data_IF_722652414499
#
_entry.id   IF_722652414499
#
_cell.length_a   1.000
_cell.length_b   1.000
_cell.length_c   1.000
_cell.angle_alpha   90.00
_cell.angle_beta   90.00
_cell.angle_gamma   90.00
#
_symmetry.space_group_name_H-M   'P 1'
#
loop_
_entity.id
_entity.type
_entity.pdbx_description
1 polymer ?
#
# COMPACT_ATOMS: atom_id res chain seq x y z
N UNK A 1 -34.75 -6.90 -38.70
CA UNK A 1 -34.16 -7.29 -37.43
C UNK A 1 -34.76 -7.47 -36.24
N UNK A 2 -35.71 -6.89 -35.86
CA UNK A 2 -37.10 -7.32 -35.27
C UNK A 2 -38.12 -7.97 -34.83
N UNK A 3 -37.93 -8.97 -36.72
CA UNK A 3 -38.76 -9.88 -36.46
C UNK A 3 -38.09 -11.53 -36.28
N UNK A 4 -37.50 -11.69 -35.78
CA UNK A 4 -36.60 -12.94 -34.50
C UNK A 4 -37.43 -12.99 -33.48
N UNK A 5 -37.74 -11.63 -32.96
CA UNK A 5 -38.45 -11.60 -31.65
C UNK A 5 -39.90 -12.16 -31.00
N UNK A 6 -40.25 -12.62 -32.18
CA UNK A 6 -42.16 -12.88 -31.45
C UNK A 6 -42.03 -14.77 -31.43
N UNK A 7 -41.53 -15.09 -31.92
CA UNK A 7 -41.76 -16.58 -32.28
C UNK A 7 -41.32 -17.70 -31.26
N UNK A 8 -39.83 -17.70 -30.79
CA UNK A 8 -39.69 -18.10 -29.71
C UNK A 8 -38.89 -17.56 -28.07
N UNK A 9 -39.96 -16.89 -27.19
CA UNK A 9 -39.51 -16.92 -26.21
C UNK A 9 -38.84 -17.39 -25.19
N UNK A 10 -39.02 -18.58 -25.70
CA UNK A 10 -38.15 -19.55 -24.63
C UNK A 10 -36.40 -19.65 -24.74
N UNK A 11 -36.26 -19.48 -26.19
CA UNK A 11 -34.83 -18.79 -27.04
C UNK A 11 -34.71 -17.96 -26.05
N UNK A 12 -35.21 -16.24 -26.18
CA UNK A 12 -34.88 -14.94 -25.42
C UNK A 12 -34.59 -14.96 -23.66
N UNK A 13 -35.06 -15.62 -23.63
CA UNK A 13 -34.85 -16.10 -22.07
C UNK A 13 -33.89 -16.63 -21.63
N UNK A 14 -33.59 -17.79 -22.39
CA UNK A 14 -32.20 -18.42 -22.34
C UNK A 14 -31.21 -17.97 -22.85
N UNK A 15 -31.21 -16.93 -23.58
CA UNK A 15 -30.05 -15.85 -24.17
C UNK A 15 -29.92 -15.01 -22.87
N UNK A 16 -31.06 -14.30 -22.24
CA UNK A 16 -30.57 -13.34 -20.92
C UNK A 16 -30.33 -14.20 -19.71
N UNK A 17 -30.73 -15.38 -19.72
CA UNK A 17 -30.31 -15.94 -18.49
C UNK A 17 -28.86 -16.19 -18.24
N UNK A 18 -28.48 -16.69 -19.64
CA UNK A 18 -26.22 -16.81 -19.89
C UNK A 18 -26.17 -14.99 -19.95
N UNK A 19 -26.42 -14.35 -20.74
CA UNK A 19 -25.87 -13.07 -20.47
C UNK A 19 -25.86 -12.71 -19.10
N UNK A 20 -26.87 -12.91 -18.03
CA UNK A 20 -26.68 -12.69 -16.67
C UNK A 20 -25.70 -13.77 -15.89
N UNK A 21 -25.30 -14.83 -16.76
CA UNK A 21 -24.61 -15.56 -15.78
C UNK A 21 -22.91 -15.19 -15.97
N UNK A 22 -23.26 -14.87 -17.61
CA UNK A 22 -21.74 -14.44 -18.21
C UNK A 22 -21.43 -12.77 -17.27
N UNK A 23 -22.56 -11.75 -17.13
CA UNK A 23 -22.42 -10.78 -16.37
C UNK A 23 -21.52 -10.80 -14.79
N UNK A 24 -22.95 -11.77 -14.24
CA UNK A 24 -22.34 -11.92 -12.89
C UNK A 24 -20.99 -12.58 -12.70
N UNK A 25 -20.57 -13.72 -13.93
CA UNK A 25 -19.11 -14.33 -13.83
C UNK A 25 -18.07 -13.32 -14.10
N UNK A 26 -17.96 -12.42 -14.75
CA UNK A 26 -16.94 -11.19 -14.83
C UNK A 26 -17.36 -10.45 -13.52
N UNK A 27 -18.18 -10.31 -12.98
CA UNK A 27 -18.13 -9.27 -11.45
C UNK A 27 -17.22 -10.25 -10.61
N UNK A 28 -17.85 -11.71 -10.39
CA UNK A 28 -17.11 -12.36 -9.35
C UNK A 28 -15.50 -12.34 -9.54
N UNK A 29 -15.01 -13.12 -11.03
CA UNK A 29 -13.61 -13.01 -11.56
C UNK A 29 -12.86 -11.58 -11.03
N UNK A 30 -13.63 -10.40 -11.50
CA UNK A 30 -13.05 -8.95 -10.74
C UNK A 30 -12.87 -8.86 -9.64
N UNK A 31 -14.12 -9.12 -8.82
CA UNK A 31 -13.38 -9.41 -6.66
C UNK A 31 -12.63 -10.16 -6.51
N UNK A 32 -12.49 -11.47 -7.39
CA UNK A 32 -11.89 -12.43 -6.69
C UNK A 32 -10.54 -12.23 -7.36
N UNK A 33 -10.07 -11.00 -8.17
CA UNK A 33 -9.02 -10.62 -8.44
C UNK A 33 -8.22 -9.24 -7.73
N UNK A 34 -9.26 -8.93 -6.64
CA UNK A 34 -9.09 -7.79 -5.75
C UNK A 34 -8.57 -8.19 -4.29
N UNK A 35 -8.67 -9.42 -4.02
CA UNK A 35 -8.65 -10.36 -2.88
C UNK A 35 -7.15 -10.13 -2.59
N UNK A 36 -6.15 -9.96 -3.37
CA UNK A 36 -5.02 -10.21 -2.97
C UNK A 36 -4.01 -9.23 -3.23
N UNK A 37 -4.54 -7.71 -3.43
CA UNK A 37 -3.29 -6.31 -3.54
C UNK A 37 -3.29 -6.33 -1.84
N UNK A 38 -2.11 -5.68 -1.67
CA UNK A 38 -1.55 -5.94 -0.24
C UNK A 38 -0.26 -4.98 0.18
N UNK A 39 -0.01 -3.85 0.85
CA UNK A 39 1.19 -3.00 0.73
C UNK A 39 1.68 -4.05 2.50
N UNK A 40 2.70 -4.15 2.70
CA UNK A 40 3.71 -4.43 3.55
C UNK A 40 4.73 -3.40 3.99
N UNK A 41 4.86 -2.84 5.06
CA UNK A 41 5.90 -1.95 5.45
C UNK A 41 6.50 -2.72 6.92
N UNK A 42 7.57 -3.26 6.54
CA UNK A 42 8.53 -4.03 7.78
C UNK A 42 9.99 -3.64 7.51
N UNK A 43 10.49 -4.48 8.48
CA UNK A 43 12.26 -4.10 8.58
C UNK A 43 12.36 -5.78 8.13
N UNK A 44 13.69 -5.17 7.73
CA UNK A 44 15.09 -6.39 7.27
C UNK A 44 16.31 -5.79 7.91
N UNK A 45 16.81 -6.98 9.09
CA UNK A 45 18.11 -5.92 8.94
C UNK A 45 18.20 -4.75 9.22
N UNK A 46 17.96 -3.83 9.89
CA UNK A 46 17.54 -2.40 10.14
C UNK A 46 17.68 -1.85 9.04
N UNK A 47 16.61 -2.52 8.29
CA UNK A 47 16.31 -1.31 6.75
C UNK A 47 15.11 -1.27 6.35
N UNK A 48 14.24 -0.54 6.26
CA UNK A 48 12.69 -0.28 5.90
C UNK A 48 12.70 -0.86 4.37
N UNK A 49 11.42 -2.13 4.30
CA UNK A 49 11.27 -2.15 3.23
C UNK A 49 9.72 -2.10 3.07
N UNK A 50 9.50 -2.12 1.74
CA UNK A 50 8.07 -1.60 1.59
C UNK A 50 7.94 -3.12 0.46
N UNK A 51 7.04 -3.97 0.52
CA UNK A 51 6.81 -4.78 -0.22
C UNK A 51 5.07 -4.72 -1.09
N UNK A 52 4.85 -4.82 -2.15
CA UNK A 52 3.60 -4.54 -3.02
C UNK A 52 3.14 -5.98 -3.91
N UNK A 53 2.00 -7.00 -2.98
CA UNK A 53 1.59 -7.56 -3.46
C UNK A 53 0.50 -7.13 -4.25
N UNK A 54 0.01 -7.36 -5.89
CA UNK A 54 -0.99 -6.83 -7.14
C UNK A 54 -0.74 -8.28 -7.71
N UNK A 55 -2.37 -8.47 -7.89
CA UNK A 55 -2.53 -10.23 -8.76
C UNK A 55 -1.12 -11.35 -8.74
N UNK A 56 -0.77 -11.51 -7.69
CA UNK A 56 0.16 -12.67 -7.49
C UNK A 56 1.95 -12.44 -7.86
N UNK A 57 1.92 -10.94 -8.22
CA UNK A 57 3.25 -10.27 -8.15
C UNK A 57 3.77 -9.56 -7.03
N UNK A 58 4.99 -9.87 -6.85
CA UNK A 58 5.55 -9.11 -5.53
C UNK A 58 6.47 -8.15 -5.87
N UNK A 59 6.36 -6.79 -5.67
CA UNK A 59 7.57 -5.71 -6.02
C UNK A 59 7.92 -5.16 -4.47
N UNK A 60 9.13 -5.37 -4.13
CA UNK A 60 9.79 -4.76 -3.39
C UNK A 60 10.55 -4.04 -3.40
N UNK A 61 10.65 -2.55 -2.59
CA UNK A 61 11.23 -1.27 -2.72
C UNK A 61 12.15 -1.23 -1.15
N UNK A 62 13.48 -1.52 -1.72
CA UNK A 62 14.08 -1.14 -0.96
C UNK A 62 15.53 -0.36 -1.06
N UNK A 63 16.30 -0.22 -0.28
CA UNK A 63 17.85 0.64 0.02
C UNK A 63 19.05 -0.61 -0.45
N UNK A 64 18.91 -0.56 -2.07
CA UNK A 64 19.82 -2.00 -2.49
C UNK A 64 21.57 -1.73 -1.56
N UNK A 65 21.68 -0.23 -1.07
CA UNK A 65 22.83 -0.42 -0.71
C UNK A 65 23.50 -1.38 0.56
N UNK A 66 21.88 -1.26 1.41
CA UNK A 66 21.60 -1.93 2.56
C UNK A 66 21.65 -3.29 2.50
N UNK A 67 20.89 -3.78 1.61
CA UNK A 67 20.45 -5.05 1.32
C UNK A 67 21.19 -5.99 0.15
N UNK A 68 21.77 -7.24 1.09
CA UNK A 68 22.34 -8.40 -0.18
C UNK A 68 21.43 -9.40 -0.98
N UNK A 69 21.81 -9.57 -2.46
CA UNK A 69 21.00 -9.71 -3.08
C UNK A 69 20.45 -11.24 -3.00
N UNK A 70 21.12 -12.02 -1.58
CA UNK A 70 20.99 -13.46 -1.42
C UNK A 70 19.57 -13.06 -0.37
N UNK A 71 19.84 -11.96 0.14
CA UNK A 71 18.81 -11.65 1.02
C UNK A 71 17.30 -11.69 0.89
N UNK A 72 17.42 -11.36 -0.35
CA UNK A 72 16.29 -10.63 -1.09
C UNK A 72 15.36 -12.07 -1.91
N UNK A 73 15.52 -13.21 -1.64
CA UNK A 73 15.04 -14.54 -2.28
C UNK A 73 13.41 -14.41 -1.55
N UNK A 74 12.06 -15.07 -1.98
CA UNK A 74 10.64 -15.19 -1.44
C UNK A 74 11.08 -15.71 -0.05
N UNK A 75 11.50 -17.14 -0.57
CA UNK A 75 11.81 -18.30 0.63
C UNK A 75 12.43 -17.28 2.10
N UNK A 76 13.70 -16.02 1.87
CA UNK A 76 14.38 -15.57 2.82
C UNK A 76 13.37 -14.23 3.24
N UNK A 77 12.67 -13.72 2.48
CA UNK A 77 11.58 -12.93 2.66
C UNK A 77 10.04 -13.45 3.05
N UNK A 78 9.87 -14.00 4.23
CA UNK A 78 8.53 -14.72 4.82
C UNK A 78 7.55 -15.34 4.04
N UNK A 79 7.08 -16.50 5.21
CA UNK A 79 5.83 -17.04 4.82
C UNK A 79 4.58 -16.38 4.25
N UNK A 80 4.34 -15.37 4.97
CA UNK A 80 3.27 -14.22 3.95
C UNK A 80 2.98 -14.04 2.61
N UNK A 81 4.68 -14.37 2.14
CA UNK A 81 5.49 -13.97 0.76
C UNK A 81 5.76 -15.59 -0.21
N UNK A 82 5.23 -16.26 0.53
CA UNK A 82 5.73 -17.83 -0.28
C UNK A 82 5.25 -18.09 -1.05
N UNK A 83 4.13 -17.81 -1.58
CA UNK A 83 3.88 -17.56 -3.17
C UNK A 83 3.65 -16.96 -4.38
N UNK A 84 4.28 -15.74 -3.97
CA UNK A 84 4.14 -14.40 -4.82
C UNK A 84 5.66 -14.70 -5.90
N UNK A 85 5.58 -14.12 -6.82
CA UNK A 85 6.80 -14.14 -7.89
C UNK A 85 7.16 -12.92 -7.30
N UNK A 86 9.02 -12.82 -7.13
CA UNK A 86 9.22 -11.74 -6.88
C UNK A 86 9.92 -11.29 -8.44
N UNK A 87 8.96 -10.38 -8.56
CA UNK A 87 9.52 -9.23 -10.06
C UNK A 87 10.15 -8.22 -10.30
N UNK A 88 10.22 -7.77 -9.11
CA UNK A 88 11.34 -6.30 -8.96
C UNK A 88 11.67 -5.82 -7.76
N UNK A 89 12.99 -5.09 -7.79
CA UNK A 89 13.51 -4.62 -6.64
C UNK A 89 13.77 -3.00 -7.01
N UNK A 90 13.02 -2.70 -6.40
CA UNK A 90 13.57 -1.16 -7.02
C UNK A 90 14.36 -0.17 -5.75
N UNK A 91 15.46 0.06 -6.33
CA UNK A 91 16.15 1.13 -4.98
C UNK A 91 15.51 2.09 -4.30
N UNK A 92 15.84 2.36 -3.02
CA UNK A 92 15.08 3.30 -2.48
C UNK A 92 15.65 4.79 -2.66
N UNK A 93 16.94 4.55 -3.32
CA UNK A 93 17.70 6.00 -3.93
C UNK A 93 17.19 6.81 -5.32
N UNK A 94 16.70 5.77 -6.17
CA UNK A 94 15.84 6.28 -7.78
C UNK A 94 14.47 6.63 -7.71
N UNK A 95 14.08 6.67 -6.14
CA UNK A 95 12.88 7.14 -5.90
C UNK A 95 12.58 8.50 -6.01
N UNK A 96 13.23 9.52 -6.62
CA UNK A 96 13.09 11.09 -6.45
C UNK A 96 11.81 11.70 -7.22
N UNK A 97 11.26 11.08 -7.63
CA UNK A 97 9.65 11.96 -8.00
C UNK A 97 8.35 11.76 -6.84
N UNK A 98 7.49 12.84 -6.99
CA UNK A 98 6.25 12.70 -6.10
C UNK A 98 5.71 11.08 -6.62
N UNK A 99 5.58 10.66 -7.76
CA UNK A 99 5.32 9.40 -8.56
C UNK A 99 5.37 7.88 -7.69
N UNK A 100 7.01 7.95 -7.31
CA UNK A 100 7.76 6.93 -7.28
C UNK A 100 7.63 6.48 -5.81
N UNK A 101 6.79 7.78 -4.81
CA UNK A 101 6.69 7.63 -3.39
C UNK A 101 5.15 7.67 -3.34
N UNK A 102 4.30 7.29 -4.23
CA UNK A 102 2.76 7.49 -4.12
C UNK A 102 2.32 6.11 -4.85
N UNK A 103 1.60 5.36 -3.91
CA UNK A 103 1.03 4.00 -4.50
C UNK A 103 -0.93 4.21 -3.63
N UNK A 104 -1.39 3.56 -4.91
CA UNK A 104 -2.64 3.77 -4.79
C UNK A 104 -3.03 1.76 -4.75
N UNK A 105 -3.65 1.50 -3.50
CA UNK A 105 -3.79 -0.03 -3.23
C UNK A 105 -5.28 -0.56 -2.74
N UNK A 106 -6.00 -1.00 -3.44
CA UNK A 106 -7.62 -0.94 -3.33
C UNK A 106 -8.34 0.04 -2.75
N UNK A 107 -8.10 1.49 -3.76
CA UNK A 107 -8.50 2.43 -3.57
C UNK A 107 -8.01 3.31 -2.58
N UNK A 108 -6.91 2.66 -1.41
CA UNK A 108 -6.43 3.87 -0.35
C UNK A 108 -4.66 3.96 -1.45
N UNK A 109 -4.74 5.62 -0.88
CA UNK A 109 -3.76 5.91 -1.35
C UNK A 109 -2.59 6.10 -0.05
N UNK A 110 -1.48 5.45 -0.47
CA UNK A 110 -0.26 5.95 0.05
C UNK A 110 0.74 6.64 -0.25
N UNK A 111 1.37 7.09 0.41
CA UNK A 111 2.66 8.17 0.06
C UNK A 111 3.98 8.51 1.23
N UNK A 112 5.39 8.00 0.84
CA UNK A 112 5.90 8.10 1.42
C UNK A 112 6.88 9.60 1.89
N UNK A 113 7.77 9.75 3.04
CA UNK A 113 8.02 10.79 2.91
C UNK A 113 9.46 10.42 3.76
N UNK A 114 10.33 11.51 3.02
CA UNK A 114 11.57 10.92 3.58
C UNK A 114 12.61 12.10 3.60
N UNK A 115 13.83 12.60 4.37
CA UNK A 115 14.47 13.43 4.91
C UNK A 115 15.26 14.39 4.03
N UNK A 116 15.50 13.57 2.99
CA UNK A 116 16.30 14.19 1.98
C UNK A 116 15.27 14.52 0.60
N UNK A 117 13.80 14.60 0.62
CA UNK A 117 13.19 14.98 -0.24
C UNK A 117 12.43 16.60 -0.17
N UNK A 118 12.56 17.27 -0.80
CA UNK A 118 11.82 18.80 -0.97
C UNK A 118 10.39 18.35 -1.55
N UNK A 119 9.24 18.23 -0.03
CA UNK A 119 7.82 18.00 -0.97
C UNK A 119 7.75 19.69 -0.83
N UNK A 120 7.62 19.72 -2.26
CA UNK A 120 7.00 21.08 -2.89
C UNK A 120 5.54 21.10 -3.39
N UNK A 121 4.84 21.05 -2.27
CA UNK A 121 3.50 20.88 -2.32
C UNK A 121 3.20 22.57 -2.07
N UNK A 122 2.70 23.08 -3.69
CA UNK A 122 2.59 24.84 -3.76
C UNK A 122 1.30 25.04 -2.59
N UNK A 123 1.83 26.34 -2.06
CA UNK A 123 0.76 27.12 -0.94
C UNK A 123 -0.79 27.02 -1.72
N UNK A 124 -1.40 26.23 -0.90
CA UNK A 124 -3.02 26.46 -1.07
C UNK A 124 -3.25 25.04 -1.77
N UNK A 125 -2.16 24.37 -2.01
CA UNK A 125 -2.39 22.61 -2.42
C UNK A 125 -2.65 21.49 -1.95
N UNK A 126 -3.18 20.86 -1.28
CA UNK A 126 -3.65 19.75 -0.86
C UNK A 126 -3.36 18.29 -1.85
N UNK A 127 -2.35 17.06 -0.96
CA UNK A 127 -2.02 16.24 -1.68
C UNK A 127 -2.49 14.82 -0.67
N UNK A 128 -4.04 14.85 -0.98
CA UNK A 128 -4.91 13.86 -0.22
C UNK A 128 -4.66 12.41 -0.26
N UNK A 129 -4.28 12.14 0.65
CA UNK A 129 -3.73 10.05 0.62
C UNK A 129 -4.20 9.83 2.20
N UNK A 130 -4.36 8.84 2.04
CA UNK A 130 -5.20 7.68 3.05
C UNK A 130 -4.34 7.44 3.94
N UNK A 131 -3.11 7.21 3.90
CA UNK A 131 -1.86 6.77 4.76
C UNK A 131 -0.42 7.25 4.14
N UNK A 132 0.09 8.18 5.30
CA UNK A 132 1.36 8.86 5.03
C UNK A 132 2.36 7.80 6.22
N UNK A 133 3.56 7.66 5.11
CA UNK A 133 4.58 6.58 5.76
C UNK A 133 5.85 7.45 6.38
N UNK A 134 6.17 7.93 7.35
CA UNK A 134 7.41 8.58 7.43
C UNK A 134 8.75 7.78 7.62
N UNK A 135 9.36 8.46 7.15
CA UNK A 135 10.82 7.67 6.87
C UNK A 135 12.45 8.28 7.58
N UNK A 136 13.29 8.09 7.85
CA UNK A 136 14.19 8.23 8.24
C UNK A 136 14.49 9.48 8.97
N UNK A 137 13.38 9.51 10.03
CA UNK A 137 13.02 10.67 10.97
C UNK A 137 12.97 11.97 10.44
N UNK A 138 11.73 11.74 9.35
CA UNK A 138 11.48 13.05 8.41
C UNK A 138 10.81 13.98 9.14
N UNK A 139 10.84 14.90 10.03
CA UNK A 139 9.92 15.98 10.62
C UNK A 139 8.91 16.82 9.48
N UNK A 140 7.55 16.32 9.94
CA UNK A 140 6.53 16.52 9.65
C UNK A 140 5.61 16.98 10.78
N UNK A 141 4.87 18.19 10.50
CA UNK A 141 3.99 18.73 11.81
C UNK A 141 2.81 17.83 12.00
N UNK A 142 1.92 17.50 13.17
CA UNK A 142 0.72 17.50 12.65
C UNK A 142 0.10 18.25 11.73
N UNK A 143 -0.41 19.54 11.98
CA UNK A 143 -0.67 20.36 11.26
C UNK A 143 -0.09 19.96 9.67
N UNK A 144 0.71 19.97 9.26
CA UNK A 144 0.74 20.04 7.89
C UNK A 144 -0.02 18.56 7.62
N UNK A 145 0.27 17.36 8.14
CA UNK A 145 -0.52 15.83 8.02
C UNK A 145 -1.64 16.25 7.93
N UNK A 146 -2.26 16.99 8.32
CA UNK A 146 -3.83 17.36 8.24
C UNK A 146 -3.99 18.07 7.34
N UNK A 147 -3.39 19.22 6.49
CA UNK A 147 -3.94 20.47 6.04
C UNK A 147 -3.16 20.29 4.61
N UNK A 148 -2.45 19.95 4.43
CA UNK A 148 -1.51 19.29 3.29
C UNK A 148 -1.50 18.25 2.99
N UNK A 149 -1.68 17.33 3.66
CA UNK A 149 -2.35 15.88 3.23
C UNK A 149 -3.12 15.01 3.46
N UNK A 150 -4.42 16.19 4.06
CA UNK A 150 -5.50 15.53 4.25
C UNK A 150 -5.09 14.21 4.60
N UNK A 151 -4.43 13.61 5.94
CA UNK A 151 -4.14 12.08 6.51
C UNK A 151 -4.59 11.80 7.85
N UNK A 152 -5.32 10.97 7.89
CA UNK A 152 -5.64 10.89 9.68
C UNK A 152 -5.01 9.40 9.64
N UNK A 153 -3.69 8.93 8.72
CA UNK A 153 -2.98 7.55 9.43
C UNK A 153 -1.55 7.68 8.91
N UNK A 154 -0.88 7.55 9.93
CA UNK A 154 0.28 7.16 9.40
C UNK A 154 1.22 6.33 10.42
N UNK A 155 2.28 5.82 9.45
CA UNK A 155 3.03 4.72 9.44
C UNK A 155 4.59 5.20 9.86
N UNK A 156 4.92 4.99 11.13
CA UNK A 156 6.66 5.10 11.03
C UNK A 156 7.37 4.07 10.62
N UNK A 157 7.67 3.76 9.31
CA UNK A 157 8.88 2.63 9.35
C UNK A 157 9.90 2.35 10.08
N UNK A 158 11.05 1.11 10.05
CA UNK A 158 11.54 0.90 10.87
C UNK A 158 12.48 1.89 10.87
N UNK A 159 13.05 2.84 9.98
CA UNK A 159 14.18 3.69 10.21
C UNK A 159 14.10 4.87 11.44
N UNK A 160 12.96 4.77 11.67
CA UNK A 160 12.63 5.90 12.51
C UNK A 160 13.33 5.43 14.09
N UNK A 161 13.88 6.57 14.87
CA UNK A 161 14.40 6.14 15.90
C UNK A 161 13.17 6.30 17.30
N UNK A 162 13.42 5.21 17.95
CA UNK A 162 12.14 5.44 19.17
C UNK A 162 11.92 6.70 20.18
N UNK A 163 12.75 7.04 20.09
CA UNK A 163 12.70 8.91 20.92
C UNK A 163 11.91 9.38 19.93
N UNK A 164 12.22 9.59 18.75
CA UNK A 164 11.50 10.34 17.22
C UNK A 164 9.75 9.51 17.37
N UNK A 165 9.75 8.43 17.32
CA UNK A 165 8.62 8.02 16.99
C UNK A 165 7.46 8.53 18.30
N UNK A 166 8.05 8.14 19.58
CA UNK A 166 7.20 8.00 20.84
C UNK A 166 6.60 10.07 20.97
N UNK A 167 7.77 10.93 20.86
CA UNK A 167 7.46 12.20 20.73
C UNK A 167 6.37 12.71 20.18
N UNK A 168 6.41 12.28 18.00
CA UNK A 168 5.47 12.43 17.42
C UNK A 168 4.32 11.78 17.66
N UNK A 169 4.15 10.42 18.02
CA UNK A 169 2.68 9.96 18.50
C UNK A 169 2.02 10.49 19.38
N UNK A 170 2.51 10.93 19.78
CA UNK A 170 1.89 11.90 21.06
C UNK A 170 0.94 13.25 21.10
N UNK A 171 1.57 14.06 19.41
CA UNK A 171 1.19 14.88 18.86
C UNK A 171 0.58 14.86 17.82
N UNK A 172 0.63 13.62 17.34
CA UNK A 172 -0.51 12.83 16.02
C UNK A 172 -1.45 12.68 16.46
N UNK A 173 -1.30 12.19 17.76
CA UNK A 173 -2.70 11.70 18.73
C UNK A 173 -3.52 12.44 18.81
N UNK A 174 -3.27 13.43 19.30
CA UNK A 174 -3.77 14.56 20.29
C UNK A 174 -4.40 15.49 19.16
N UNK A 175 -4.45 15.35 17.63
CA UNK A 175 -5.19 15.03 16.62
C UNK A 175 -6.38 14.39 16.02
N UNK A 176 -5.88 13.72 16.68
CA UNK A 176 -7.22 12.51 16.03
C UNK A 176 -6.79 11.31 14.52
N UNK A 177 -4.85 11.35 14.81
CA UNK A 177 -4.37 10.87 13.93
C UNK A 177 -3.72 9.79 14.40
N UNK A 178 -4.25 8.53 13.82
CA UNK A 178 -3.49 6.84 13.87
C UNK A 178 -2.06 7.04 13.98
N UNK A 179 -1.43 6.42 14.30
CA UNK A 179 -0.14 6.09 14.63
C UNK A 179 0.22 4.32 14.39
N UNK A 180 1.04 4.13 13.41
CA UNK A 180 1.50 2.56 13.46
C UNK A 180 3.25 2.90 13.63
N UNK A 181 3.51 2.07 14.53
CA UNK A 181 4.89 1.79 14.69
C UNK A 181 5.52 0.65 14.30
N UNK A 182 6.46 0.88 13.18
CA UNK A 182 7.07 -0.83 12.47
C UNK A 182 8.06 -1.38 13.20
N UNK A 183 8.68 -0.72 14.03
CA UNK A 183 9.56 -0.87 14.80
C UNK A 183 9.24 -1.69 16.20
N UNK A 184 8.51 -1.10 16.76
CA UNK A 184 7.37 -1.48 17.50
C UNK A 184 7.06 -2.81 17.33
N UNK A 185 6.00 -2.57 16.33
CA UNK A 185 5.12 -3.61 16.35
C UNK A 185 5.47 -4.80 15.23
N UNK A 186 6.73 -4.25 14.69
CA UNK A 186 7.22 -5.88 13.18
C UNK A 186 6.46 -5.29 11.62
N UNK A 187 5.22 -5.35 11.57
CA UNK A 187 5.42 -5.19 10.12
C UNK A 187 3.53 -4.12 10.19
N UNK A 188 3.88 -3.35 9.09
CA UNK A 188 2.32 -2.49 9.26
C UNK A 188 2.30 -3.54 8.14
N UNK A 189 0.46 -4.26 8.29
CA UNK A 189 0.16 -5.30 6.58
C UNK A 189 -1.51 -4.21 6.03
N UNK A 190 -1.54 -3.84 4.97
CA UNK A 190 -2.68 -3.00 4.70
C UNK A 190 -3.19 -4.22 3.50
N UNK A 191 -4.38 -4.96 2.91
CA UNK A 191 -5.42 -5.75 2.20
C UNK A 191 -6.49 -5.73 2.57
N UNK A 192 -6.82 -6.55 3.80
CA UNK A 192 -8.19 -7.13 4.27
C UNK A 192 -8.37 -6.59 5.52
N UNK A 193 -8.40 -5.05 5.42
CA UNK A 193 -8.05 -4.20 6.99
C UNK A 193 -6.92 -3.98 6.78
N UNK A 194 -6.24 -2.81 7.95
CA UNK A 194 -4.77 -2.07 8.59
C UNK A 194 -4.95 -2.81 9.18
N UNK A 195 -3.62 -3.93 9.77
CA UNK A 195 -2.97 -4.23 10.89
C UNK A 195 -1.72 -3.71 11.01
N UNK A 196 -1.20 -4.04 12.46
CA UNK A 196 -0.10 -4.45 12.74
C UNK A 196 0.46 -6.16 13.67
N UNK A 197 1.44 -6.26 12.87
CA UNK A 197 1.64 -8.20 13.42
C UNK A 197 2.74 -7.82 14.10
N UNK A 198 3.77 -8.25 14.97
CA UNK A 198 4.36 -8.81 15.10
C UNK A 198 5.38 -10.12 14.40
N UNK A 199 6.59 -9.46 13.99
CA UNK A 199 7.19 -10.24 13.49
C UNK A 199 8.88 -10.63 13.94
N UNK A 200 8.94 -12.07 13.87
CA UNK A 200 10.21 -12.62 14.10
C UNK A 200 11.09 -12.73 12.88
#
# INVERSE_FOLDING_TARGET
VVFFYYKRPHQLKLALASLCLFAASITIFDTAKDINTQLIVYNKNKSPLYSIKDGGTMSIIADKAKLDEKSLSPATINAALTHANLVEILPTDTLSSIKDLFWQIDNKSFYIVKSNQQIEIMDGETLPVDYLIVSDNTIINADDVSEKFCCSNVIFDSSNSKKFVTARTEEYQSKGINCFDVAKDGAFVFGDGAKTIWWY
#
